data_IF_506412692128
#
_entry.id   IF_506412692128
#
_cell.length_a   1.000
_cell.length_b   1.000
_cell.length_c   1.000
_cell.angle_alpha   90.00
_cell.angle_beta   90.00
_cell.angle_gamma   90.00
#
_symmetry.space_group_name_H-M   'P 1'
#
loop_
_entity.id
_entity.type
_entity.pdbx_description
1 polymer ?
#
# COMPACT_ATOMS: atom_id res chain seq x y z
N UNK A 1 4.10 51.25 25.50
CA UNK A 1 3.91 51.60 24.19
C UNK A 1 4.71 50.49 23.20
N UNK A 2 5.83 50.39 23.54
CA UNK A 2 7.04 49.10 22.50
C UNK A 2 6.24 48.24 22.78
N UNK A 3 6.09 47.63 23.72
CA UNK A 3 5.27 46.20 24.14
C UNK A 3 4.31 46.11 23.55
N UNK A 4 3.34 46.35 23.18
CA UNK A 4 2.20 46.99 22.67
C UNK A 4 1.87 46.52 21.36
N UNK A 5 3.29 47.71 20.53
CA UNK A 5 3.17 47.99 19.17
C UNK A 5 4.14 46.32 18.76
N UNK A 6 4.73 45.61 19.00
CA UNK A 6 5.39 44.65 18.90
C UNK A 6 4.48 43.42 19.35
N UNK A 7 3.72 43.35 19.79
CA UNK A 7 2.59 42.37 19.89
C UNK A 7 1.60 42.31 18.97
N UNK A 8 1.02 43.77 18.47
CA UNK A 8 0.44 44.15 17.07
C UNK A 8 1.52 43.57 15.89
N UNK A 9 2.52 43.88 15.57
CA UNK A 9 3.52 43.47 14.84
C UNK A 9 2.96 41.86 14.44
N UNK A 10 3.58 41.10 15.53
CA UNK A 10 3.95 40.05 15.74
C UNK A 10 2.65 39.00 15.05
N UNK A 11 1.37 39.98 15.43
CA UNK A 11 0.06 39.19 15.29
C UNK A 11 -0.64 39.49 13.88
N UNK A 12 0.29 41.09 12.95
CA UNK A 12 -0.09 40.67 11.61
C UNK A 12 0.61 39.72 10.73
N UNK A 13 2.09 39.56 11.34
CA UNK A 13 2.81 38.70 10.55
C UNK A 13 2.22 37.09 10.43
N UNK A 14 2.21 36.70 11.63
CA UNK A 14 1.36 35.49 11.79
C UNK A 14 0.18 35.65 11.21
N UNK A 15 -0.51 36.40 11.20
CA UNK A 15 -1.98 35.87 10.55
C UNK A 15 -1.72 36.37 8.65
N UNK A 16 -0.92 36.97 8.45
CA UNK A 16 -0.17 36.70 6.62
C UNK A 16 0.54 35.30 6.78
N UNK A 17 1.77 34.84 7.23
CA UNK A 17 1.67 33.39 7.40
C UNK A 17 0.84 32.34 7.35
N UNK A 18 -0.28 32.55 8.37
CA UNK A 18 -1.68 31.96 8.25
C UNK A 18 -2.05 31.30 7.12
N UNK A 19 -2.56 32.85 6.43
CA UNK A 19 -3.40 32.92 5.07
C UNK A 19 -2.51 32.51 3.94
N UNK A 20 -1.36 32.77 4.11
CA UNK A 20 -0.31 32.18 2.90
C UNK A 20 -0.11 30.85 2.78
N UNK A 21 0.12 30.17 4.10
CA UNK A 21 0.11 28.68 4.35
C UNK A 21 -1.67 27.86 3.64
N UNK A 22 -2.74 28.55 4.47
CA UNK A 22 -4.06 28.13 4.40
C UNK A 22 -4.25 28.30 2.99
N UNK A 23 -4.02 29.19 1.55
CA UNK A 23 -3.65 28.84 0.26
C UNK A 23 -3.13 28.43 -0.83
N UNK A 24 -1.73 27.68 -0.01
CA UNK A 24 -0.74 26.72 -0.46
C UNK A 24 -1.89 25.61 -0.30
N UNK A 25 -2.06 25.00 0.87
CA UNK A 25 -2.44 23.58 1.50
C UNK A 25 -3.85 23.96 0.72
N UNK A 26 -4.87 24.87 -0.22
CA UNK A 26 -6.08 25.02 -0.71
C UNK A 26 -5.38 24.58 -1.90
N UNK A 27 -4.12 24.57 -2.67
CA UNK A 27 -3.98 25.07 -3.96
C UNK A 27 -3.73 23.19 -3.96
N UNK A 28 -2.85 22.57 -3.09
CA UNK A 28 -2.69 21.46 -3.12
C UNK A 28 -3.51 20.37 -2.64
N UNK A 29 -4.40 20.59 -2.29
CA UNK A 29 -5.68 20.11 -2.25
C UNK A 29 -6.56 20.03 -3.75
N UNK A 30 -6.57 21.24 -4.16
CA UNK A 30 -7.32 21.11 -5.17
C UNK A 30 -6.37 20.78 -6.62
N UNK A 31 -5.12 20.70 -6.44
CA UNK A 31 -4.42 19.63 -6.80
C UNK A 31 -4.60 18.11 -6.89
N UNK A 32 -4.49 17.59 -5.90
CA UNK A 32 -4.08 16.19 -5.32
C UNK A 32 -5.71 15.92 -5.98
N UNK A 33 -7.13 16.44 -5.80
CA UNK A 33 -8.57 16.35 -6.44
C UNK A 33 -8.44 15.92 -7.36
N UNK A 34 -7.91 16.83 -8.58
CA UNK A 34 -7.64 17.23 -10.23
C UNK A 34 -7.23 16.19 -11.00
N UNK A 35 -5.94 15.79 -9.62
CA UNK A 35 -5.24 14.05 -10.21
C UNK A 35 -6.14 13.28 -9.87
N UNK A 36 -6.96 13.00 -8.91
CA UNK A 36 -7.53 11.61 -8.43
C UNK A 36 -8.31 11.50 -9.67
N UNK A 37 -9.27 12.65 -9.50
CA UNK A 37 -10.73 12.55 -10.97
C UNK A 37 -10.08 12.32 -12.21
N UNK A 38 -8.71 12.82 -12.58
CA UNK A 38 -8.36 12.91 -13.80
C UNK A 38 -7.78 11.40 -14.01
N UNK A 39 -6.96 10.66 -13.12
CA UNK A 39 -6.38 8.89 -13.27
C UNK A 39 -7.80 8.27 -13.12
N UNK A 40 -8.57 8.75 -12.47
CA UNK A 40 -10.10 7.55 -12.72
C UNK A 40 -11.16 7.90 -13.72
N UNK A 41 -11.26 9.10 -14.58
CA UNK A 41 -11.54 9.35 -15.85
C UNK A 41 -10.70 8.37 -16.50
N UNK A 42 -9.63 8.67 -16.50
CA UNK A 42 -8.29 8.17 -17.84
C UNK A 42 -8.79 6.67 -17.71
N UNK A 43 -8.90 5.95 -16.61
CA UNK A 43 -9.21 4.67 -16.03
C UNK A 43 -10.06 4.22 -17.10
N UNK A 44 -11.52 5.05 -16.60
CA UNK A 44 -12.59 4.47 -16.95
C UNK A 44 -12.94 4.44 -19.06
N UNK A 45 -12.12 5.67 -19.56
CA UNK A 45 -12.16 6.31 -20.63
C UNK A 45 -10.80 4.94 -21.53
N UNK A 46 -10.05 4.45 -21.42
CA UNK A 46 -9.27 3.59 -21.29
C UNK A 46 -9.41 1.97 -21.41
N UNK A 47 -10.16 1.99 -19.70
CA UNK A 47 -10.94 0.36 -19.94
C UNK A 47 -11.77 -0.01 -20.15
N UNK A 48 -12.48 0.65 -20.68
CA UNK A 48 -13.95 0.35 -20.75
C UNK A 48 -13.49 -0.26 -22.36
N UNK A 49 -12.89 0.73 -23.60
CA UNK A 49 -13.31 -0.34 -24.37
C UNK A 49 -12.64 -1.50 -24.56
N UNK A 50 -11.55 -1.76 -23.97
CA UNK A 50 -10.74 -3.25 -23.72
C UNK A 50 -12.13 -4.31 -22.79
N UNK A 51 -12.74 -3.94 -22.13
CA UNK A 51 -13.48 -4.60 -21.27
C UNK A 51 -15.28 -5.07 -22.20
N UNK A 52 -15.17 -4.18 -23.09
CA UNK A 52 -16.21 -4.69 -24.45
C UNK A 52 -16.12 -5.92 -25.00
N UNK A 53 -14.55 -5.69 -25.42
CA UNK A 53 -13.55 -6.50 -26.44
C UNK A 53 -13.59 -7.61 -26.45
N UNK A 54 -13.54 -8.00 -24.87
CA UNK A 54 -12.83 -9.24 -24.49
C UNK A 54 -13.85 -9.80 -23.65
N UNK A 55 -14.63 -8.80 -23.33
CA UNK A 55 -15.84 -9.45 -22.21
C UNK A 55 -15.80 -9.51 -21.03
N UNK A 56 -16.89 -8.88 -19.81
CA UNK A 56 -16.84 -8.92 -18.70
C UNK A 56 -16.28 -10.15 -18.07
N UNK A 57 -17.09 -11.06 -18.67
CA UNK A 57 -17.14 -12.46 -17.72
C UNK A 57 -16.34 -13.38 -18.30
N UNK A 58 -15.22 -13.03 -19.61
CA UNK A 58 -13.59 -13.77 -19.41
C UNK A 58 -12.87 -13.01 -18.57
N UNK A 59 -12.79 -11.91 -18.41
CA UNK A 59 -12.01 -11.02 -17.88
C UNK A 59 -12.24 -11.90 -16.43
N UNK A 60 -13.27 -11.17 -15.87
CA UNK A 60 -13.45 -12.02 -14.19
C UNK A 60 -13.30 -13.69 -13.85
N UNK A 61 -13.88 -14.39 -14.81
CA UNK A 61 -14.15 -15.97 -14.65
C UNK A 61 -13.04 -16.81 -15.65
N UNK A 62 -12.15 -15.87 -16.46
CA UNK A 62 -10.84 -16.89 -16.92
C UNK A 62 -9.87 -17.20 -16.08
N UNK A 63 -9.09 -18.11 -15.88
CA UNK A 63 -8.06 -18.83 -15.09
C UNK A 63 -6.61 -18.00 -15.99
N UNK A 64 -6.51 -17.61 -17.63
CA UNK A 64 -5.70 -17.78 -18.06
C UNK A 64 -5.27 -16.46 -18.28
N UNK A 65 -3.95 -15.93 -18.10
CA UNK A 65 -3.54 -14.91 -17.77
C UNK A 65 -2.39 -14.76 -18.46
N UNK A 66 -2.33 -14.59 -19.94
CA UNK A 66 -1.66 -14.48 -20.96
C UNK A 66 -1.60 -13.08 -22.19
N UNK A 67 -1.26 -12.41 -22.16
CA UNK A 67 -1.80 -10.72 -23.15
C UNK A 67 -0.95 -11.14 -23.77
N UNK A 68 0.46 -11.49 -23.83
CA UNK A 68 1.22 -11.51 -25.41
C UNK A 68 1.63 -13.06 -25.92
N UNK A 69 0.46 -13.99 -25.50
CA UNK A 69 0.53 -15.23 -26.41
C UNK A 69 -0.16 -14.39 -27.64
N UNK A 70 0.21 -16.02 -28.58
CA UNK A 70 -0.11 -15.10 -30.17
C UNK A 70 -1.99 -15.65 -29.86
N UNK A 71 -2.36 -15.71 -29.06
CA UNK A 71 -3.94 -15.77 -29.12
C UNK A 71 -4.14 -15.13 -27.30
N UNK A 72 -3.86 -13.97 -26.99
CA UNK A 72 -4.33 -13.18 -25.83
C UNK A 72 -5.17 -13.41 -24.86
N UNK A 73 -4.94 -14.13 -23.46
CA UNK A 73 -6.26 -14.31 -22.26
C UNK A 73 -6.10 -12.95 -21.08
N UNK A 74 -6.75 -12.82 -20.89
CA UNK A 74 -6.88 -11.59 -19.94
C UNK A 74 -7.77 -11.75 -18.55
N UNK A 75 -7.26 -13.42 -18.64
CA UNK A 75 -8.71 -13.98 -16.96
C UNK A 75 -7.28 -13.41 -15.87
N UNK A 76 -8.36 -12.67 -14.64
CA UNK A 76 -7.95 -12.15 -13.34
C UNK A 76 -8.67 -13.07 -12.56
N UNK A 77 -9.29 -14.05 -12.73
CA UNK A 77 -9.77 -15.15 -11.54
C UNK A 77 -8.53 -15.62 -10.28
N UNK A 78 -7.47 -16.17 -11.07
CA UNK A 78 -6.33 -16.57 -10.20
C UNK A 78 -5.69 -15.30 -9.20
N UNK A 79 -5.59 -14.42 -9.68
CA UNK A 79 -5.59 -12.75 -8.87
C UNK A 79 -6.26 -12.61 -8.27
N UNK A 80 -7.42 -12.47 -8.23
CA UNK A 80 -8.54 -12.38 -7.28
C UNK A 80 -8.16 -12.99 -6.27
N UNK A 81 -8.27 -14.67 -6.29
CA UNK A 81 -8.32 -16.12 -5.32
C UNK A 81 -7.08 -15.57 -4.48
N UNK A 82 -5.77 -15.47 -5.18
CA UNK A 82 -4.52 -15.45 -4.66
C UNK A 82 -4.69 -13.64 -3.85
N UNK A 83 -5.11 -12.91 -4.05
CA UNK A 83 -5.72 -11.57 -3.16
C UNK A 83 -6.02 -11.74 -2.06
N UNK A 84 -7.49 -12.53 -2.62
CA UNK A 84 -8.23 -12.75 -1.09
C UNK A 84 -7.31 -13.69 -0.22
N UNK A 85 -7.12 -14.91 -0.56
CA UNK A 85 -6.21 -15.36 0.00
C UNK A 85 -5.32 -15.00 0.76
N UNK A 86 -4.09 -14.33 0.48
CA UNK A 86 -2.97 -13.52 0.79
C UNK A 86 -4.02 -12.60 2.26
N UNK A 87 -4.86 -11.56 2.07
CA UNK A 87 -5.58 -11.07 2.47
C UNK A 87 -5.89 -11.40 3.92
N UNK A 88 -6.47 -12.58 3.73
CA UNK A 88 -7.32 -13.75 5.07
C UNK A 88 -6.24 -13.80 6.15
N UNK A 89 -4.75 -14.43 5.07
CA UNK A 89 -3.90 -14.86 6.22
C UNK A 89 -2.95 -13.66 6.81
N UNK A 90 -3.04 -12.54 6.19
CA UNK A 90 -2.40 -11.27 6.67
C UNK A 90 -3.59 -10.91 7.70
N UNK A 91 -4.53 -10.76 7.94
CA UNK A 91 -5.67 -10.67 8.82
C UNK A 91 -5.39 -11.77 10.39
N UNK A 92 -5.65 -12.67 9.65
CA UNK A 92 -5.27 -13.79 10.57
C UNK A 92 -4.14 -13.42 11.56
N UNK A 93 -3.11 -13.52 10.67
CA UNK A 93 -1.56 -13.13 11.62
C UNK A 93 -1.63 -12.07 12.34
N UNK A 94 -1.77 -10.83 11.52
CA UNK A 94 -2.09 -9.41 11.99
C UNK A 94 -2.74 -8.92 13.04
N UNK A 95 -3.82 -9.31 13.12
CA UNK A 95 -4.96 -8.65 13.77
C UNK A 95 -4.56 -9.16 15.56
N UNK A 96 -4.31 -10.66 15.68
CA UNK A 96 -3.98 -11.27 17.03
C UNK A 96 -3.10 -10.11 17.49
N UNK A 97 -1.44 -10.50 16.48
CA UNK A 97 -0.60 -9.56 17.03
C UNK A 97 -0.86 -7.89 17.55
N UNK A 98 -1.31 -7.53 16.10
CA UNK A 98 -1.90 -6.30 16.64
C UNK A 98 -2.42 -5.89 18.17
N UNK A 99 -3.72 -6.39 17.77
CA UNK A 99 -4.21 -6.11 18.86
C UNK A 99 -3.67 -6.48 20.62
N UNK A 100 -2.83 -7.98 20.88
CA UNK A 100 -2.20 -8.21 21.85
C UNK A 100 -0.91 -6.98 22.09
N UNK A 101 -0.46 -6.58 21.10
CA UNK A 101 0.52 -5.91 21.30
C UNK A 101 -0.26 -3.98 22.11
N UNK A 102 -1.14 -3.70 21.16
CA UNK A 102 -1.97 -2.35 21.92
C UNK A 102 -2.32 -3.33 23.18
N UNK A 103 -2.88 -3.89 23.38
CA UNK A 103 -2.87 -4.10 24.78
C UNK A 103 -2.26 -4.48 25.78
N UNK A 104 -1.33 -4.51 25.49
CA UNK A 104 0.42 -4.85 26.22
C UNK A 104 1.17 -3.12 26.37
N UNK A 105 0.72 -2.63 25.16
CA UNK A 105 1.20 -0.94 24.96
C UNK A 105 0.43 -0.39 26.26
N UNK A 106 -1.03 -0.45 26.61
CA UNK A 106 -2.10 0.45 26.91
C UNK A 106 -1.71 -0.04 28.88
N UNK A 107 -1.81 -1.15 28.82
CA UNK A 107 -2.11 -1.76 30.19
C UNK A 107 -0.58 -2.04 31.02
N UNK A 108 0.04 -2.56 30.26
CA UNK A 108 1.19 -3.50 30.78
C UNK A 108 2.51 -2.32 30.69
N UNK A 109 3.10 -2.17 29.63
CA UNK A 109 4.31 -1.21 29.43
C UNK A 109 4.93 0.10 29.98
N UNK A 110 6.12 -0.01 30.64
CA UNK A 110 6.58 0.87 30.95
C UNK A 110 6.25 2.31 30.48
N UNK A 111 6.03 3.40 30.89
CA UNK A 111 5.70 4.97 29.98
C UNK A 111 6.55 5.39 29.40
N UNK A 112 8.16 5.00 29.34
CA UNK A 112 9.06 4.97 28.60
C UNK A 112 9.06 4.10 27.25
N UNK A 113 9.15 2.92 27.24
CA UNK A 113 8.90 1.85 26.65
C UNK A 113 7.53 2.02 25.55
N UNK A 114 6.08 2.39 26.20
CA UNK A 114 4.92 3.41 25.12
C UNK A 114 5.37 4.07 24.31
N UNK A 115 6.23 5.11 24.84
CA UNK A 115 5.82 6.39 24.06
C UNK A 115 7.02 6.10 22.92
N UNK A 116 7.99 5.46 22.73
CA UNK A 116 8.67 5.06 22.22
C UNK A 116 8.42 4.01 21.06
N UNK A 117 7.57 2.77 21.41
CA UNK A 117 7.02 2.14 20.75
C UNK A 117 5.69 2.68 19.61
N UNK A 118 5.04 3.38 20.30
CA UNK A 118 4.32 4.63 19.99
C UNK A 118 4.33 4.91 18.43
N UNK A 119 6.19 5.79 19.32
CA UNK A 119 5.79 6.95 17.87
C UNK A 119 6.68 6.10 16.64
N UNK A 120 7.06 4.74 17.20
CA UNK A 120 7.76 3.79 15.88
C UNK A 120 5.76 3.30 14.78
N UNK A 121 5.85 2.93 15.46
CA UNK A 121 4.13 2.78 15.26
C UNK A 121 3.41 3.50 14.02
N UNK A 122 3.79 4.70 14.64
CA UNK A 122 3.27 6.27 14.35
C UNK A 122 3.96 6.41 12.63
N UNK A 123 5.45 6.47 13.00
CA UNK A 123 6.23 6.34 11.85
C UNK A 123 5.29 5.70 10.81
N UNK A 124 5.88 4.31 11.21
CA UNK A 124 5.31 3.01 10.35
C UNK A 124 4.23 2.81 9.53
N UNK A 125 2.95 3.30 10.17
CA UNK A 125 1.81 3.96 9.79
C UNK A 125 1.92 4.81 8.78
N UNK A 126 3.04 6.16 8.87
CA UNK A 126 3.22 7.05 7.92
C UNK A 126 3.66 6.35 6.81
N UNK A 127 4.18 5.30 6.82
CA UNK A 127 4.76 4.53 5.07
C UNK A 127 3.29 3.71 4.12
N UNK A 128 3.47 4.79 2.95
CA UNK A 128 2.71 3.89 1.94
C UNK A 128 2.81 2.47 1.66
N UNK A 129 1.13 1.98 1.76
CA UNK A 129 1.52 0.35 1.66
C UNK A 129 2.53 -0.10 0.32
N UNK A 130 2.21 0.43 -0.47
CA UNK A 130 2.84 0.29 -1.77
C UNK A 130 4.34 0.31 -1.49
N UNK A 131 5.04 1.17 -0.49
CA UNK A 131 6.74 0.92 -0.47
C UNK A 131 6.46 -0.86 0.23
N UNK A 132 5.89 -0.62 1.59
CA UNK A 132 5.97 -2.25 2.01
C UNK A 132 5.57 -3.56 0.72
N UNK A 133 4.88 -3.09 -0.38
CA UNK A 133 4.99 -4.23 -1.09
C UNK A 133 5.91 -4.33 -1.88
N UNK A 134 6.39 -3.30 -2.39
CA UNK A 134 7.85 -2.87 -3.05
C UNK A 134 9.01 -3.83 -2.25
N UNK A 135 8.99 -3.07 -1.43
CA UNK A 135 10.02 -4.45 -0.03
C UNK A 135 10.07 -5.76 -0.36
N UNK A 136 8.69 -5.62 0.04
CA UNK A 136 8.63 -7.27 0.19
C UNK A 136 9.36 -8.05 -1.64
N UNK A 137 8.50 -7.38 -2.51
CA UNK A 137 9.37 -7.79 -3.74
C UNK A 137 10.78 -7.73 -4.24
N UNK A 138 11.68 -6.88 -3.42
CA UNK A 138 12.97 -6.81 -3.28
C UNK A 138 13.47 -7.32 -2.59
N UNK A 139 12.69 -7.42 -1.34
CA UNK A 139 13.82 -8.26 -0.44
C UNK A 139 13.35 -9.84 0.11
N UNK A 140 11.57 -9.92 0.27
CA UNK A 140 11.72 -11.40 0.66
C UNK A 140 11.49 -12.58 -0.72
N UNK A 141 11.25 -11.89 -1.75
CA UNK A 141 11.30 -12.77 -3.20
C UNK A 141 12.47 -13.10 -3.26
N UNK A 142 13.50 -12.71 -3.45
CA UNK A 142 14.91 -13.22 -3.59
C UNK A 142 15.52 -14.54 -2.29
N UNK A 143 14.72 -14.07 -1.52
CA UNK A 143 14.89 -14.92 -0.12
C UNK A 143 14.17 -16.09 -0.06
N UNK A 144 13.08 -15.98 -0.89
CA UNK A 144 11.81 -17.16 -0.83
C UNK A 144 12.45 -17.92 -1.51
N UNK A 145 12.92 -17.66 -3.32
CA UNK A 145 13.59 -18.38 -3.81
C UNK A 145 15.13 -19.00 -3.11
N UNK A 146 15.67 -18.22 -2.48
CA UNK A 146 17.00 -19.01 -2.04
C UNK A 146 16.45 -20.30 -1.20
N UNK A 147 15.51 -20.15 -0.40
CA UNK A 147 15.10 -21.09 0.30
C UNK A 147 14.34 -21.91 -0.32
N UNK A 148 13.44 -21.82 -1.28
CA UNK A 148 13.01 -22.82 -2.42
C UNK A 148 14.00 -23.53 -3.25
N UNK A 149 15.24 -23.30 -3.06
CA UNK A 149 16.69 -23.91 -3.78
C UNK A 149 17.11 -24.60 -2.79
N UNK A 150 17.45 -24.17 -1.73
CA UNK A 150 17.90 -25.10 -0.66
C UNK A 150 16.75 -26.24 -0.32
N UNK A 151 15.53 -25.91 -0.52
CA UNK A 151 14.57 -27.32 -0.02
C UNK A 151 14.49 -28.18 -1.21
N UNK A 152 14.29 -27.61 -2.42
CA UNK A 152 13.89 -28.52 -3.63
C UNK A 152 14.85 -28.77 -4.53
N UNK A 153 16.19 -28.43 -4.47
CA UNK A 153 17.36 -28.19 -5.20
C UNK A 153 17.60 -30.00 -5.74
N UNK A 154 16.63 -31.11 -5.12
CA UNK A 154 17.04 -32.76 -5.80
C UNK A 154 15.68 -33.01 -6.44
N UNK A 155 14.71 -32.09 -6.27
CA UNK A 155 13.39 -32.18 -7.33
C UNK A 155 13.17 -32.10 -8.55
N UNK A 156 13.35 -32.85 -9.62
CA UNK A 156 12.89 -32.77 -10.52
C UNK A 156 11.50 -32.58 -10.89
N UNK A 157 10.56 -32.63 -10.23
CA UNK A 157 9.58 -32.12 -10.37
C UNK A 157 8.76 -31.07 -10.08
N UNK A 158 9.47 -30.36 -9.16
CA UNK A 158 9.27 -28.89 -9.10
C UNK A 158 9.09 -28.05 -9.68
N UNK A 159 8.41 -26.68 -9.80
CA UNK A 159 8.48 -26.04 -10.95
C UNK A 159 8.87 -24.97 -9.87
N UNK A 160 10.36 -23.87 -10.20
CA UNK A 160 10.39 -22.52 -9.29
C UNK A 160 9.79 -21.61 -9.82
N UNK A 161 9.09 -21.10 -8.89
CA UNK A 161 8.19 -19.75 -9.04
C UNK A 161 8.90 -18.54 -8.89
N UNK A 162 10.40 -18.40 -8.74
CA UNK A 162 10.76 -17.86 -8.60
C UNK A 162 11.18 -16.47 -7.42
N UNK A 163 11.02 -17.40 -6.18
CA UNK A 163 10.33 -16.93 -5.06
C UNK A 163 8.94 -15.97 -4.94
N UNK A 164 7.92 -15.68 -6.21
CA UNK A 164 6.76 -15.25 -6.19
C UNK A 164 5.87 -16.28 -5.80
N UNK A 165 5.32 -16.64 -4.36
CA UNK A 165 4.72 -17.40 -3.94
C UNK A 165 3.55 -16.11 -2.56
N UNK A 166 2.58 -17.35 -2.29
CA UNK A 166 1.29 -16.28 -1.33
C UNK A 166 2.31 -15.90 -0.19
N UNK A 167 3.35 -16.23 0.16
CA UNK A 167 4.16 -16.14 1.51
C UNK A 167 5.04 -14.59 0.96
N UNK A 168 5.49 -14.86 -0.12
CA UNK A 168 6.01 -13.40 -0.24
C UNK A 168 5.04 -12.42 -0.65
N UNK A 169 3.57 -12.42 -1.36
CA UNK A 169 3.02 -11.63 -1.70
C UNK A 169 2.01 -10.81 -0.23
#
# INVERSE_FOLDING_TARGET
ERKTISIIANRKTKSMVEKTASVIFICCAVVSIVAVVGITAYMFVSGTPAIFKVGLTEILFSNVWAPTAADPHYGILNIILTSIVGVIFAILIGVPIGILTAVNLAEIANPKVRNIVKSAVELLAGIPSVVYGLLGILIINPLMYQLELAIFAGSKTHQFTGGANLISA
#
